data_IF_296048889297
#
_entry.id   IF_296048889297
#
_cell.length_a   1.000
_cell.length_b   1.000
_cell.length_c   1.000
_cell.angle_alpha   90.00
_cell.angle_beta   90.00
_cell.angle_gamma   90.00
#
_symmetry.space_group_name_H-M   'P 1'
#
loop_
_entity.id
_entity.type
_entity.pdbx_description
1 polymer ?
#
# COMPACT_ATOMS: atom_id res chain seq x y z
N UNK A 1 -22.15 6.36 10.01
CA UNK A 1 -22.38 6.58 11.83
C UNK A 1 -22.17 4.91 12.06
N UNK A 2 -21.15 5.15 13.09
CA UNK A 2 -20.57 3.97 13.92
C UNK A 2 -22.21 3.50 14.79
N UNK A 3 -22.26 1.89 14.83
CA UNK A 3 -23.25 1.64 15.60
C UNK A 3 -22.92 1.85 17.23
N UNK A 4 -24.09 2.17 18.22
CA UNK A 4 -23.81 2.44 19.52
C UNK A 4 -23.03 1.34 20.02
N UNK A 5 -23.43 -0.01 19.91
CA UNK A 5 -22.66 -1.45 19.82
C UNK A 5 -21.28 -1.24 19.84
N UNK A 6 -21.21 -0.87 18.40
CA UNK A 6 -19.67 -0.52 17.79
C UNK A 6 -18.78 0.19 18.26
N UNK A 7 -19.37 1.31 19.16
CA UNK A 7 -18.56 2.47 19.51
C UNK A 7 -18.22 1.73 21.20
N UNK A 8 -19.31 0.99 21.96
CA UNK A 8 -18.91 0.79 22.88
C UNK A 8 -17.86 -0.29 23.37
N UNK A 9 -18.01 -1.56 22.07
CA UNK A 9 -16.69 -2.19 21.76
C UNK A 9 -15.33 -1.48 21.85
N UNK A 10 -15.30 -0.51 20.98
CA UNK A 10 -14.33 0.60 20.21
C UNK A 10 -13.95 0.75 21.78
N UNK A 11 -14.72 1.73 23.12
CA UNK A 11 -14.16 2.21 24.19
C UNK A 11 -13.56 1.28 25.13
N UNK A 12 -14.38 0.19 25.52
CA UNK A 12 -14.02 -1.32 25.94
C UNK A 12 -12.81 -1.62 25.16
N UNK A 13 -12.16 -1.43 24.51
CA UNK A 13 -10.97 -1.71 23.82
C UNK A 13 -9.77 -0.08 24.39
N UNK A 14 -10.28 0.28 24.01
CA UNK A 14 -9.42 1.87 24.70
C UNK A 14 -8.76 1.83 26.15
N UNK A 15 -9.86 1.30 26.75
CA UNK A 15 -10.33 1.34 28.61
C UNK A 15 -9.43 -0.10 29.31
N UNK A 16 -8.73 -1.04 27.95
CA UNK A 16 -8.56 -2.36 28.42
C UNK A 16 -8.94 -3.40 28.97
N UNK A 17 -10.67 -2.85 28.52
CA UNK A 17 -11.80 -3.84 29.26
C UNK A 17 -12.21 -5.03 28.59
N UNK A 18 -11.28 -5.04 26.57
CA UNK A 18 -11.45 -5.80 25.96
C UNK A 18 -10.21 -5.92 25.11
N UNK A 19 -9.90 -7.08 24.94
CA UNK A 19 -8.36 -7.91 23.89
C UNK A 19 -8.62 -7.40 22.79
N UNK A 20 -7.77 -6.55 21.93
CA UNK A 20 -7.63 -6.23 20.53
C UNK A 20 -7.78 -7.32 19.94
N UNK A 21 -7.60 -8.44 20.01
CA UNK A 21 -7.59 -9.76 19.45
C UNK A 21 -9.58 -9.97 19.26
N UNK A 22 -9.57 -10.06 20.79
CA UNK A 22 -11.08 -10.55 21.14
C UNK A 22 -11.96 -9.51 20.27
N UNK A 23 -11.77 -8.20 20.19
CA UNK A 23 -12.36 -7.29 19.19
C UNK A 23 -12.32 -7.36 17.54
N UNK A 24 -11.34 -8.06 17.27
CA UNK A 24 -11.37 -8.04 15.86
C UNK A 24 -11.69 -9.64 15.31
N UNK A 25 -11.68 -10.72 16.22
CA UNK A 25 -12.93 -11.61 16.26
C UNK A 25 -14.16 -11.51 16.34
N UNK A 26 -14.92 -10.67 16.71
CA UNK A 26 -16.04 -10.12 16.76
C UNK A 26 -16.09 -9.77 15.48
N UNK A 27 -15.54 -9.06 15.12
CA UNK A 27 -15.58 -7.84 13.43
C UNK A 27 -15.65 -9.47 12.33
N UNK A 28 -14.74 -9.72 12.24
CA UNK A 28 -14.56 -10.98 11.35
C UNK A 28 -15.84 -12.01 11.66
N UNK A 29 -16.50 -12.60 12.95
CA UNK A 29 -17.85 -12.97 12.63
C UNK A 29 -19.02 -12.69 12.25
N UNK A 30 -18.79 -11.15 12.12
CA UNK A 30 -20.04 -9.95 11.51
C UNK A 30 -19.27 -9.75 10.19
N UNK A 31 -18.69 -10.35 9.29
CA UNK A 31 -18.34 -10.19 7.83
C UNK A 31 -17.11 -9.89 7.51
N UNK A 32 -16.51 -8.54 8.85
CA UNK A 32 -15.45 -7.50 8.48
C UNK A 32 -14.51 -8.02 8.25
N UNK A 33 -12.99 -8.14 7.57
CA UNK A 33 -11.77 -8.50 7.37
C UNK A 33 -10.93 -7.83 8.68
N UNK A 34 -9.83 -8.62 9.11
CA UNK A 34 -8.92 -8.19 10.19
C UNK A 34 -8.64 -6.15 10.05
N UNK A 35 -7.96 -6.38 8.81
CA UNK A 35 -7.65 -4.87 8.34
C UNK A 35 -8.81 -3.88 8.80
N UNK A 36 -10.32 -4.37 8.10
CA UNK A 36 -11.23 -2.92 8.55
C UNK A 36 -11.51 -2.85 9.92
N UNK A 37 -11.10 -3.90 10.67
CA UNK A 37 -11.36 -4.16 12.33
C UNK A 37 -10.31 -2.94 13.07
N UNK A 38 -9.35 -3.29 12.32
CA UNK A 38 -8.31 -2.44 12.63
C UNK A 38 -7.90 -1.11 12.63
N UNK A 39 -8.82 -0.89 11.08
CA UNK A 39 -9.07 0.58 10.59
C UNK A 39 -10.18 1.03 11.59
N UNK A 40 -11.56 0.66 12.00
CA UNK A 40 -12.29 1.02 13.10
C UNK A 40 -11.87 1.07 14.34
N UNK A 41 -10.68 0.87 15.07
CA UNK A 41 -10.02 0.65 16.17
C UNK A 41 -9.58 2.02 16.06
N UNK A 42 -8.17 2.17 14.88
CA UNK A 42 -8.19 3.49 14.86
C UNK A 42 -8.74 4.86 14.75
N UNK A 43 -9.86 5.13 13.93
CA UNK A 43 -11.04 6.03 14.45
C UNK A 43 -11.33 6.23 15.44
N UNK A 44 -11.66 5.01 16.47
CA UNK A 44 -12.15 5.13 17.68
C UNK A 44 -10.96 5.53 18.72
N UNK A 45 -9.68 6.07 18.51
CA UNK A 45 -8.96 6.41 18.95
C UNK A 45 -7.89 5.44 19.82
N UNK A 46 -8.13 4.13 19.61
CA UNK A 46 -6.94 2.79 19.81
C UNK A 46 -5.81 3.34 19.01
N UNK A 47 -4.48 3.42 19.74
CA UNK A 47 -3.38 3.56 19.27
C UNK A 47 -2.83 2.29 18.06
N UNK A 48 -3.29 2.41 16.90
CA UNK A 48 -2.54 1.17 15.98
C UNK A 48 -0.83 0.82 17.41
N UNK A 49 -0.71 -0.65 17.28
CA UNK A 49 0.39 -0.74 17.49
C UNK A 49 1.51 -0.77 16.28
N UNK A 50 2.00 0.25 16.56
CA UNK A 50 3.31 0.46 15.53
C UNK A 50 4.40 -0.77 16.37
N UNK A 51 4.69 -1.73 15.09
CA UNK A 51 4.91 -2.72 15.39
C UNK A 51 6.89 -2.54 14.85
N UNK A 52 7.63 -2.17 16.02
CA UNK A 52 9.06 -1.39 15.25
C UNK A 52 9.23 -2.76 14.66
N UNK A 53 9.97 -2.39 13.34
CA UNK A 53 10.75 -3.24 12.81
C UNK A 53 10.15 -4.33 11.99
N UNK A 54 11.23 -4.45 10.70
CA UNK A 54 10.78 -4.99 10.02
C UNK A 54 10.67 -6.78 10.19
N UNK A 55 9.97 -8.09 9.80
CA UNK A 55 10.08 -9.16 10.39
C UNK A 55 11.35 -9.93 10.34
N UNK A 56 11.80 -10.13 11.91
CA UNK A 56 13.68 -10.12 11.34
C UNK A 56 13.18 -11.64 11.39
N UNK A 57 14.10 -12.20 10.01
CA UNK A 57 14.20 -13.37 9.18
C UNK A 57 14.32 -14.17 10.54
N UNK A 58 13.95 -15.38 10.71
CA UNK A 58 14.58 -16.45 11.90
C UNK A 58 15.66 -16.98 11.30
N UNK A 59 16.05 -17.13 9.81
CA UNK A 59 17.39 -17.27 9.91
C UNK A 59 18.03 -16.50 8.54
N UNK A 60 19.14 -15.87 8.30
CA UNK A 60 19.51 -14.88 6.94
C UNK A 60 19.54 -16.28 6.19
N UNK A 61 18.93 -15.85 4.89
CA UNK A 61 19.57 -17.17 4.09
C UNK A 61 21.19 -16.45 3.19
N UNK A 62 21.42 -17.97 2.74
CA UNK A 62 22.16 -18.41 2.42
C UNK A 62 23.21 -18.03 1.41
N UNK A 63 22.18 -17.17 0.37
CA UNK A 63 22.83 -16.43 -0.64
C UNK A 63 22.36 -17.19 -2.29
N UNK A 64 22.41 -16.85 -3.09
CA UNK A 64 22.77 -18.10 -4.23
C UNK A 64 20.66 -17.37 -4.98
N UNK A 65 20.78 -18.07 -5.96
CA UNK A 65 19.13 -18.09 -6.66
C UNK A 65 17.86 -18.26 -6.13
N UNK A 66 17.12 -17.35 -5.52
CA UNK A 66 15.91 -17.97 -5.38
C UNK A 66 14.92 -18.63 -6.56
N UNK A 67 14.16 -19.44 -6.13
CA UNK A 67 13.27 -19.74 -7.42
C UNK A 67 11.87 -20.05 -7.26
N UNK A 68 10.71 -19.47 -7.07
CA UNK A 68 9.74 -19.42 -7.18
C UNK A 68 8.49 -20.16 -7.78
N UNK A 69 8.03 -20.80 -7.82
CA UNK A 69 7.13 -21.57 -8.47
C UNK A 69 5.61 -21.13 -8.50
N UNK A 70 4.77 -20.58 -9.50
CA UNK A 70 3.58 -19.84 -9.08
C UNK A 70 2.49 -20.69 -10.15
N UNK A 71 1.73 -20.97 -9.94
CA UNK A 71 0.42 -22.16 -10.09
C UNK A 71 0.28 -21.00 -11.52
N UNK A 72 -0.10 -20.20 -11.98
CA UNK A 72 -0.11 -19.12 -12.77
C UNK A 72 0.93 -18.07 -13.36
N UNK A 73 1.59 -17.77 -14.42
CA UNK A 73 2.34 -16.48 -14.41
C UNK A 73 1.26 -15.55 -14.62
N UNK A 74 2.24 -13.94 -14.28
CA UNK A 74 1.32 -13.19 -14.33
C UNK A 74 1.55 -12.49 -16.16
N UNK A 75 0.47 -11.49 -16.29
CA UNK A 75 0.32 -11.41 -17.75
C UNK A 75 1.19 -9.84 -18.27
N UNK A 76 1.12 -9.22 -16.93
CA UNK A 76 1.58 -7.56 -17.27
C UNK A 76 2.11 -7.29 -15.57
N UNK A 77 2.72 -6.31 -15.64
CA UNK A 77 3.75 -5.69 -14.28
C UNK A 77 2.92 -4.54 -13.74
N UNK A 78 2.51 -3.78 -14.58
CA UNK A 78 1.22 -2.85 -13.51
C UNK A 78 0.58 -3.03 -12.95
N UNK A 79 0.32 -2.15 -12.05
CA UNK A 79 -0.56 -2.66 -10.51
C UNK A 79 -1.93 -2.51 -10.89
N UNK A 80 -1.66 -1.03 -11.30
CA UNK A 80 -3.52 -0.68 -11.74
C UNK A 80 -3.91 -1.76 -12.76
N UNK A 81 -3.26 -2.57 -13.35
CA UNK A 81 -3.83 -3.21 -14.25
C UNK A 81 -4.24 -4.92 -13.74
N UNK A 82 -3.66 -5.01 -12.83
CA UNK A 82 -3.50 -6.49 -12.57
C UNK A 82 -4.72 -7.21 -12.23
N UNK A 83 -4.89 -8.18 -13.20
CA UNK A 83 -5.79 -9.16 -12.99
C UNK A 83 -5.71 -10.15 -12.12
N UNK A 84 -5.71 -10.49 -10.90
CA UNK A 84 -5.77 -11.15 -9.76
C UNK A 84 -4.47 -11.30 -9.08
N UNK A 85 -4.43 -12.23 -8.54
CA UNK A 85 -3.50 -12.95 -7.45
C UNK A 85 -2.04 -12.74 -8.74
N UNK A 86 -1.85 -13.61 -9.70
CA UNK A 86 -0.74 -13.45 -10.47
C UNK A 86 0.07 -12.59 -10.68
N UNK A 87 -0.82 -11.38 -11.11
CA UNK A 87 -0.98 -10.04 -11.72
C UNK A 87 -0.01 -8.74 -10.41
N UNK A 88 -0.73 -9.12 -9.67
CA UNK A 88 -0.48 -8.48 -8.03
C UNK A 88 0.94 -8.90 -7.80
N UNK A 89 1.02 -10.00 -7.30
CA UNK A 89 2.22 -10.81 -6.74
C UNK A 89 3.44 -10.61 -7.74
N UNK A 90 3.39 -10.70 -8.90
CA UNK A 90 4.22 -10.34 -9.82
C UNK A 90 4.87 -9.03 -9.51
N UNK A 91 3.71 -7.63 -9.55
CA UNK A 91 3.88 -6.39 -9.67
C UNK A 91 4.53 -5.97 -8.37
N UNK A 92 4.46 -6.78 -7.28
CA UNK A 92 4.78 -6.42 -5.85
C UNK A 92 6.93 -6.83 -5.90
N UNK A 93 7.29 -7.61 -6.79
CA UNK A 93 8.71 -8.02 -6.31
C UNK A 93 9.33 -6.46 -7.08
N UNK A 94 8.26 -5.51 -7.45
CA UNK A 94 9.60 -4.24 -7.92
C UNK A 94 8.94 -3.45 -6.88
N UNK A 95 7.04 -2.93 -7.36
CA UNK A 95 6.45 -2.06 -6.54
C UNK A 95 5.87 -2.29 -5.45
N UNK A 96 6.18 -1.46 -4.46
CA UNK A 96 5.66 -0.81 -3.44
C UNK A 96 4.75 0.20 -2.93
N UNK A 97 3.47 -0.14 -2.35
CA UNK A 97 2.36 0.20 -1.37
C UNK A 97 3.37 1.23 -0.36
N UNK A 98 3.14 2.52 0.77
CA UNK A 98 2.77 3.04 1.36
C UNK A 98 2.93 2.16 2.92
N UNK A 99 2.06 1.29 2.81
CA UNK A 99 2.35 0.23 4.07
C UNK A 99 1.48 -1.11 3.48
N UNK A 100 1.15 -2.42 4.05
CA UNK A 100 1.05 -3.79 4.37
C UNK A 100 0.40 -3.91 5.41
N UNK A 101 -0.32 -4.91 5.53
CA UNK A 101 -1.24 -5.82 6.24
C UNK A 101 -0.01 -7.05 6.09
N UNK A 102 0.31 -7.64 7.80
CA UNK A 102 0.89 -8.79 8.25
C UNK A 102 -0.89 -9.77 8.53
N UNK A 103 -0.37 -11.25 8.51
CA UNK A 103 -1.20 -12.15 8.49
C UNK A 103 -2.50 -12.40 9.80
N UNK A 104 -1.90 -11.41 11.03
CA UNK A 104 -2.46 -10.88 12.25
C UNK A 104 -3.28 -9.42 11.34
N UNK A 105 -3.33 -8.73 10.61
CA UNK A 105 -3.99 -7.49 9.76
C UNK A 105 -3.78 -6.61 10.95
N UNK A 106 -2.40 -6.54 11.04
CA UNK A 106 -1.54 -5.32 12.00
C UNK A 106 -0.84 -4.31 10.37
N UNK A 107 -0.74 -3.24 10.85
CA UNK A 107 -0.32 -2.15 9.65
C UNK A 107 1.09 -2.75 9.61
N UNK A 108 2.22 -2.59 8.73
CA UNK A 108 3.95 -2.66 8.38
C UNK A 108 3.90 -1.98 7.82
N UNK A 109 4.63 -0.70 7.90
CA UNK A 109 5.55 0.55 7.17
C UNK A 109 6.40 -0.27 5.71
N UNK A 110 6.51 0.52 4.58
CA UNK A 110 6.76 0.12 3.54
C UNK A 110 7.53 1.30 2.93
N UNK A 111 6.71 2.15 2.06
CA UNK A 111 7.06 3.75 1.75
C UNK A 111 7.08 4.30 3.15
N UNK A 112 6.33 4.37 3.63
CA UNK A 112 5.73 5.30 4.86
C UNK A 112 6.58 5.33 5.99
N UNK A 113 7.22 6.37 6.58
CA UNK A 113 7.97 6.91 7.73
C UNK A 113 6.80 6.20 9.23
N UNK A 114 5.82 6.80 9.32
CA UNK A 114 4.89 6.62 10.58
C UNK A 114 3.89 6.26 10.28
N UNK A 115 2.37 5.14 11.11
CA UNK A 115 1.47 5.05 10.56
C UNK A 115 0.53 5.95 11.35
N UNK A 116 -0.44 6.76 10.24
CA UNK A 116 -1.57 7.80 10.75
C UNK A 116 -2.21 7.17 11.81
N UNK A 117 -2.08 8.12 12.53
CA UNK A 117 -3.20 8.19 13.81
C UNK A 117 -3.63 9.42 14.47
N UNK A 118 -4.56 9.27 15.10
CA UNK A 118 -5.57 10.33 15.86
C UNK A 118 -4.20 10.99 17.04
N UNK A 119 -3.17 10.45 17.63
CA UNK A 119 -2.27 10.72 18.52
C UNK A 119 -1.15 11.64 17.79
N UNK A 120 -0.35 10.95 16.58
CA UNK A 120 0.04 11.70 16.29
C UNK A 120 -0.33 13.19 14.56
N UNK A 121 -1.60 13.30 14.59
CA UNK A 121 -2.11 13.91 13.99
C UNK A 121 -2.50 13.36 12.77
N UNK A 122 -1.92 12.43 12.40
CA UNK A 122 -1.80 11.84 10.81
C UNK A 122 -3.22 11.45 10.28
N UNK A 123 -4.03 11.17 11.50
CA UNK A 123 -5.58 10.47 11.26
C UNK A 123 -6.99 12.03 11.48
N UNK A 124 -7.19 12.20 10.74
CA UNK A 124 -8.46 13.23 11.40
C UNK A 124 -9.56 12.67 12.06
N UNK A 125 -9.71 13.40 12.92
CA UNK A 125 -11.20 12.82 14.19
C UNK A 125 -12.58 12.53 13.38
N UNK A 126 -12.84 13.47 12.39
CA UNK A 126 -13.92 12.88 11.92
C UNK A 126 -13.62 12.31 10.94
N UNK A 127 -12.54 11.53 10.28
CA UNK A 127 -12.39 10.70 9.18
C UNK A 127 -12.36 11.21 7.73
N UNK A 128 -12.54 12.35 7.51
CA UNK A 128 -12.47 13.10 6.50
C UNK A 128 -10.95 13.11 5.84
N UNK A 129 -9.77 12.85 6.06
CA UNK A 129 -8.54 12.84 5.62
C UNK A 129 -7.70 11.99 6.48
N UNK A 130 -6.67 11.87 6.32
CA UNK A 130 -5.35 11.29 6.52
C UNK A 130 -4.40 11.67 5.81
N UNK A 131 -3.13 11.82 6.27
CA UNK A 131 -1.85 12.65 6.35
C UNK A 131 -0.25 11.54 6.39
N UNK A 132 0.28 11.08 5.10
CA UNK A 132 0.99 10.34 5.23
C UNK A 132 2.27 11.00 5.38
N UNK A 133 3.48 10.69 5.81
CA UNK A 133 4.86 10.87 5.84
C UNK A 133 5.80 9.59 5.19
N UNK A 134 6.14 9.89 3.97
CA UNK A 134 6.87 9.20 3.42
C UNK A 134 8.42 9.10 3.92
N UNK A 135 8.88 8.35 4.09
CA UNK A 135 10.23 7.45 4.02
C UNK A 135 11.42 8.61 3.29
N UNK A 136 12.23 9.13 4.59
CA UNK A 136 13.08 10.19 3.15
C UNK A 136 14.65 9.20 2.72
N UNK A 137 14.92 9.48 1.35
CA UNK A 137 16.04 8.91 1.33
C UNK A 137 15.61 7.52 0.15
N UNK A 138 14.24 7.35 0.05
CA UNK A 138 13.99 6.32 -1.18
C UNK A 138 14.18 6.39 -2.15
N UNK A 139 14.98 5.61 -2.89
CA UNK A 139 14.84 5.74 -4.42
C UNK A 139 14.31 4.89 -5.47
N UNK A 140 13.78 5.12 -7.15
CA UNK A 140 13.49 4.09 -7.38
C UNK A 140 14.45 3.29 -7.70
N UNK A 141 14.52 2.45 -8.85
CA UNK A 141 15.78 1.53 -9.06
C UNK A 141 16.31 2.14 -10.62
N UNK A 142 16.31 3.12 -10.80
CA UNK A 142 17.21 3.71 -11.52
C UNK A 142 17.79 5.17 -11.10
N UNK A 143 17.45 5.48 -10.15
CA UNK A 143 18.35 5.95 -9.07
C UNK A 143 17.67 7.28 -8.84
N UNK A 144 16.34 7.81 -9.03
CA UNK A 144 15.60 8.70 -8.87
C UNK A 144 15.07 9.21 -7.45
N UNK A 145 14.73 9.82 -6.93
CA UNK A 145 13.99 9.67 -5.77
C UNK A 145 12.59 9.63 -5.81
N UNK A 146 12.05 8.96 -4.74
CA UNK A 146 10.67 8.53 -4.70
C UNK A 146 10.53 9.88 -3.48
N UNK A 147 9.23 9.94 -3.90
CA UNK A 147 8.68 11.57 -3.61
C UNK A 147 6.58 11.58 -3.48
N UNK A 148 6.71 12.81 -2.73
CA UNK A 148 5.22 13.07 -2.53
C UNK A 148 4.50 12.72 -4.10
N UNK A 149 5.35 13.79 -5.36
CA UNK A 149 4.80 13.86 -6.48
C UNK A 149 4.27 12.34 -6.93
N UNK A 150 4.89 11.16 -6.86
CA UNK A 150 4.62 9.89 -7.27
C UNK A 150 3.30 9.36 -6.56
N UNK A 151 3.11 9.91 -4.87
CA UNK A 151 1.76 9.63 -4.54
C UNK A 151 0.81 10.29 -5.36
N UNK A 152 1.15 11.68 -5.57
CA UNK A 152 -0.31 12.29 -5.74
C UNK A 152 -0.66 12.07 -7.40
N UNK A 153 0.75 11.31 -8.26
CA UNK A 153 0.89 11.01 -9.91
C UNK A 153 -0.16 10.05 -10.16
N UNK A 154 0.12 8.94 -8.99
CA UNK A 154 -0.64 7.57 -8.57
C UNK A 154 -1.93 7.69 -9.15
N UNK A 155 -2.97 8.69 -7.94
CA UNK A 155 -3.92 9.35 -7.57
C UNK A 155 -4.51 9.62 -8.78
N UNK A 156 -3.55 10.50 -9.48
CA UNK A 156 -4.32 10.94 -10.48
C UNK A 156 -4.52 10.24 -11.98
N UNK A 157 -3.65 9.19 -12.09
CA UNK A 157 -3.02 7.89 -13.10
C UNK A 157 -4.47 7.20 -12.99
N UNK A 158 -4.86 6.71 -11.64
CA UNK A 158 -5.98 5.65 -11.33
C UNK A 158 -7.29 6.44 -11.25
N UNK A 159 -7.49 7.09 -10.87
CA UNK A 159 -8.63 8.13 -11.09
C UNK A 159 -9.12 8.61 -12.24
N UNK A 160 -8.61 8.61 -13.41
CA UNK A 160 -8.75 9.15 -14.47
C UNK A 160 -9.28 7.85 -15.27
N UNK A 161 -10.67 8.05 -15.93
CA UNK A 161 -11.83 7.19 -16.47
C UNK A 161 -10.76 6.94 -17.78
N UNK A 162 -10.26 7.86 -18.36
CA UNK A 162 -9.44 7.47 -19.86
C UNK A 162 -8.16 6.53 -19.14
N UNK A 163 -7.70 6.16 -18.51
CA UNK A 163 -6.99 5.56 -17.84
C UNK A 163 -7.13 3.70 -17.95
N UNK A 164 -8.57 3.25 -17.30
CA UNK A 164 -9.29 2.70 -17.40
C UNK A 164 -8.38 1.57 -16.54
N UNK A 165 -7.93 2.47 -15.48
CA UNK A 165 -7.43 1.33 -13.82
C UNK A 165 -8.46 0.44 -13.56
N UNK A 166 -8.17 -0.84 -13.62
CA UNK A 166 -8.92 -1.42 -12.72
C UNK A 166 -8.93 -1.18 -11.24
N UNK A 167 -8.11 -0.17 -10.35
CA UNK A 167 -8.07 0.27 -9.22
C UNK A 167 -8.92 1.75 -9.13
N UNK A 168 -9.17 2.20 -10.48
CA UNK A 168 -10.33 3.25 -10.00
C UNK A 168 -11.27 3.52 -8.92
N UNK A 169 -11.51 2.50 -8.72
CA UNK A 169 -12.56 2.57 -7.55
C UNK A 169 -12.07 2.74 -6.21
N UNK A 170 -11.14 2.67 -6.54
CA UNK A 170 -9.98 2.54 -4.49
C UNK A 170 -9.98 5.06 -4.70
N UNK A 171 -9.59 5.06 -6.02
CA UNK A 171 -9.19 6.70 -5.76
C UNK A 171 -10.10 7.52 -6.62
N UNK A 172 -11.00 7.28 -7.11
CA UNK A 172 -11.99 8.39 -8.19
C UNK A 172 -12.62 8.93 -6.85
N UNK A 173 -13.03 8.44 -5.98
CA UNK A 173 -14.10 9.62 -4.64
C UNK A 173 -13.15 10.11 -4.02
N UNK A 174 -11.72 10.31 -4.24
CA UNK A 174 -10.73 10.83 -2.76
C UNK A 174 -9.83 11.78 -3.77
N UNK A 175 -9.77 12.75 -3.16
CA UNK A 175 -8.22 13.82 -3.51
C UNK A 175 -7.26 13.84 -2.81
N UNK A 176 -6.03 13.64 -3.30
CA UNK A 176 -4.80 13.74 -2.96
C UNK A 176 -3.67 14.89 -2.72
N UNK A 177 -3.14 15.53 -1.98
CA UNK A 177 -2.80 17.16 -2.11
C UNK A 177 -1.63 16.37 -1.71
N UNK A 178 -0.22 17.27 -2.47
CA UNK A 178 1.00 17.40 -2.25
C UNK A 178 1.06 18.47 -0.81
N UNK A 179 2.03 18.17 0.54
CA UNK A 179 1.82 18.80 1.40
C UNK A 179 3.17 19.56 1.34
N UNK A 180 4.42 18.65 0.92
CA UNK A 180 5.59 18.58 1.03
C UNK A 180 6.33 17.65 0.21
N UNK A 181 7.62 17.24 -0.23
CA UNK A 181 8.27 16.52 -0.82
C UNK A 181 8.31 14.85 -0.30
N UNK A 182 7.67 15.20 1.10
CA UNK A 182 7.56 13.72 1.91
C UNK A 182 6.51 13.54 2.47
N UNK A 183 5.55 14.26 2.41
CA UNK A 183 4.06 14.57 2.59
C UNK A 183 3.46 14.73 1.72
N UNK A 184 2.10 13.71 2.02
CA UNK A 184 1.15 13.94 1.15
C UNK A 184 -0.45 13.92 1.89
N UNK A 185 -1.55 14.36 2.20
CA UNK A 185 -2.69 14.43 2.27
C UNK A 185 -3.30 13.91 1.55
N UNK A 186 -4.55 12.73 1.78
CA UNK A 186 -5.78 12.08 1.31
C UNK A 186 -7.10 12.73 1.82
N UNK A 187 -8.15 13.66 0.93
CA UNK A 187 -9.40 13.85 1.31
C UNK A 187 -9.92 13.11 0.87
N UNK A 188 -11.15 12.85 1.85
CA UNK A 188 -12.40 11.98 1.01
C UNK A 188 -13.49 12.90 1.48
N UNK A 189 -14.38 12.50 0.50
CA UNK A 189 -16.08 12.90 0.30
C UNK A 189 -16.55 12.61 1.06
N UNK A 190 -16.46 11.94 2.03
CA UNK A 190 -17.49 11.78 3.56
C UNK A 190 -16.26 10.84 4.29
N UNK A 191 -16.85 11.08 5.76
CA UNK A 191 -15.97 10.15 6.65
C UNK A 191 -16.03 8.80 6.15
N UNK A 192 -14.55 8.46 6.47
CA UNK A 192 -14.66 6.69 6.17
C UNK A 192 -14.05 6.08 7.20
N UNK A 193 -13.88 4.78 7.59
CA UNK A 193 -13.37 4.02 8.70
C UNK A 193 -12.09 3.14 7.62
N UNK A 194 -12.27 3.27 6.30
CA UNK A 194 -11.10 2.87 5.33
C UNK A 194 -10.42 3.91 4.56
N UNK A 195 -10.01 4.37 5.64
CA UNK A 195 -8.70 5.45 5.66
C UNK A 195 -7.42 4.74 4.37
N UNK A 196 -6.96 3.88 5.18
CA UNK A 196 -5.62 2.90 4.76
C UNK A 196 -5.72 2.68 3.25
N UNK A 197 -7.21 1.77 2.48
CA UNK A 197 -7.16 1.58 1.33
C UNK A 197 -6.90 1.78 0.43
N UNK A 198 -6.39 3.08 0.21
CA UNK A 198 -5.36 4.04 -0.80
C UNK A 198 -4.42 4.12 -0.08
N UNK A 199 -3.57 3.23 -1.46
CA UNK A 199 -1.91 3.28 -1.18
C UNK A 199 -1.28 2.12 -0.05
N UNK A 200 -2.55 1.47 0.38
CA UNK A 200 -1.74 0.40 1.23
C UNK A 200 -2.34 -0.97 0.75
N UNK A 201 -1.30 -2.01 0.81
CA UNK A 201 -1.53 -3.20 0.30
C UNK A 201 -1.20 -3.45 -0.64
N UNK A 202 -1.80 -5.00 -1.23
CA UNK A 202 -1.31 -5.53 -2.51
C UNK A 202 -1.79 -4.73 -3.93
N UNK A 203 -3.03 -4.06 -4.36
CA UNK A 203 -3.46 -3.70 -5.25
C UNK A 203 -2.74 -1.67 -5.57
N UNK A 204 -2.37 -1.63 -4.59
CA UNK A 204 -2.11 -0.37 -4.48
C UNK A 204 -0.96 0.50 -4.19
N UNK A 205 -0.10 -0.50 -4.44
CA UNK A 205 1.65 -0.66 -4.83
C UNK A 205 1.78 1.36 -6.15
N UNK A 206 2.55 1.75 -5.82
CA UNK A 206 3.04 3.24 -6.22
C UNK A 206 3.67 3.08 -7.86
N UNK A 207 3.50 3.78 -8.78
CA UNK A 207 4.50 3.62 -10.04
C UNK A 207 5.12 4.92 -10.32
N UNK A 208 6.38 5.14 -11.03
CA UNK A 208 7.19 6.23 -10.74
C UNK A 208 6.37 7.27 -11.69
N UNK A 209 6.13 8.86 -11.47
CA UNK A 209 5.85 9.44 -12.07
C UNK A 209 6.37 9.80 -13.37
N UNK A 210 7.72 9.65 -13.47
CA UNK A 210 8.63 10.14 -14.43
C UNK A 210 8.57 8.98 -15.58
N UNK A 211 8.04 8.06 -15.27
CA UNK A 211 8.15 7.23 -16.24
C UNK A 211 6.41 6.80 -16.82
N UNK A 212 5.57 7.53 -15.79
CA UNK A 212 4.00 7.06 -17.24
C UNK A 212 3.50 7.96 -17.22
N UNK A 213 4.31 9.66 -17.10
CA UNK A 213 3.27 10.69 -17.01
C UNK A 213 3.27 10.66 -18.19
N UNK A 214 4.00 10.39 -19.61
CA UNK A 214 3.16 10.80 -21.12
C UNK A 214 2.28 9.59 -21.58
N UNK A 215 1.93 8.52 -20.69
CA UNK A 215 1.24 7.84 -20.89
C UNK A 215 0.03 6.92 -20.16
N UNK A 216 -0.66 8.70 -19.33
CA UNK A 216 -2.12 8.94 -18.42
C UNK A 216 -2.94 8.85 -19.70
N UNK A 217 -3.85 8.04 -18.98
CA UNK A 217 -5.35 8.39 -19.77
C UNK A 217 -5.12 7.60 -21.12
N UNK A 218 -5.36 7.64 -22.03
CA UNK A 218 -5.73 6.98 -23.31
C UNK A 218 -4.80 5.48 -23.73
N UNK A 219 -3.07 6.72 -23.42
CA UNK A 219 -1.76 5.62 -23.81
C UNK A 219 -1.79 5.31 -22.92
N UNK A 220 -2.37 4.89 -21.16
CA UNK A 220 -2.12 4.11 -20.16
C UNK A 220 -1.38 2.71 -20.51
N UNK A 221 -2.12 1.56 -21.56
CA UNK A 221 -1.74 0.82 -21.89
C UNK A 221 -0.46 0.92 -23.07
N UNK A 222 0.03 1.97 -23.54
CA UNK A 222 1.54 1.90 -24.47
C UNK A 222 2.80 1.96 -23.64
N UNK A 223 2.92 2.22 -22.13
CA UNK A 223 3.45 2.35 -21.64
C UNK A 223 4.44 0.72 -21.54
N UNK A 224 5.89 1.19 -22.05
CA UNK A 224 6.65 -0.17 -22.13
C UNK A 224 7.11 -0.62 -20.15
N UNK A 225 6.44 0.54 -19.07
CA UNK A 225 7.08 -0.17 -17.95
C UNK A 225 5.94 -0.71 -17.48
N UNK A 226 4.76 -1.05 -18.14
CA UNK A 226 3.53 -2.04 -17.93
C UNK A 226 4.54 -3.36 -17.67
N UNK A 227 5.48 -4.04 -18.76
CA UNK A 227 6.03 -4.81 -18.58
C UNK A 227 7.43 -5.11 -18.61
N UNK A 228 7.80 -4.10 -18.31
CA UNK A 228 9.64 -3.33 -17.57
C UNK A 228 9.62 -2.74 -16.32
N UNK A 229 9.35 -3.09 -15.04
CA UNK A 229 8.74 -2.04 -14.12
C UNK A 229 9.97 -1.76 -13.73
N UNK A 230 10.29 -0.24 -13.24
CA UNK A 230 11.07 0.41 -12.62
C UNK A 230 10.52 0.76 -11.34
N UNK A 231 10.37 -0.06 -10.16
CA UNK A 231 10.18 0.18 -8.98
C UNK A 231 10.83 0.93 -7.82
N UNK A 232 10.50 0.65 -6.34
CA UNK A 232 11.67 0.67 -5.19
C UNK A 232 12.07 -0.61 -4.34
N UNK A 233 11.41 -1.52 -5.06
CA UNK A 233 10.59 -2.65 -4.13
C UNK A 233 12.15 -4.03 -4.05
N UNK A 234 12.12 -4.84 -3.72
CA UNK A 234 13.51 -5.64 -3.21
C UNK A 234 14.31 -6.38 -4.39
N UNK A 235 13.33 -6.60 -5.85
CA UNK A 235 14.14 -6.98 -6.63
C UNK A 235 14.03 -5.87 -7.98
N UNK A 236 15.13 -5.84 -8.94
CA UNK A 236 15.16 -5.00 -9.91
C UNK A 236 14.92 -5.85 -10.71
N UNK A 237 14.20 -5.44 -12.04
CA UNK A 237 13.83 -6.15 -13.37
C UNK A 237 14.99 -6.25 -14.13
N UNK A 238 14.95 -7.78 -14.77
CA UNK A 238 15.78 -7.80 -15.88
C UNK A 238 15.19 -8.39 -16.95
N UNK A 239 14.08 -9.33 -16.67
CA UNK A 239 13.24 -10.32 -17.91
C UNK A 239 12.36 -10.52 -17.51
N UNK A 240 11.17 -10.37 -18.39
CA UNK A 240 9.85 -10.95 -18.06
C UNK A 240 9.41 -11.94 -19.85
N UNK A 241 9.29 -13.20 -19.44
CA UNK A 241 8.76 -14.29 -20.58
C UNK A 241 7.41 -14.31 -20.24
N UNK A 242 6.34 -13.88 -20.44
CA UNK A 242 4.64 -14.44 -20.49
C UNK A 242 4.76 -15.44 -20.32
N UNK A 243 4.42 -16.58 -19.19
CA UNK A 243 3.90 -17.77 -18.82
C UNK A 243 4.83 -18.38 -18.80
N UNK A 244 5.97 -18.54 -18.78
CA UNK A 244 7.68 -18.24 -18.09
C UNK A 244 7.87 -17.85 -17.26
N UNK A 245 8.85 -17.10 -17.63
CA UNK A 245 9.68 -16.27 -16.79
C UNK A 245 9.90 -15.38 -16.16
N UNK A 246 9.87 -14.67 -15.08
CA UNK A 246 10.61 -13.14 -14.46
C UNK A 246 11.36 -13.43 -13.13
N UNK A 247 12.55 -12.79 -13.96
CA UNK A 247 14.09 -12.73 -13.47
C UNK A 247 14.22 -11.41 -12.90
N UNK A 248 15.29 -11.16 -11.71
CA UNK A 248 16.11 -10.00 -11.38
C UNK A 248 16.36 -10.12 -10.29
N UNK A 249 17.64 -9.51 -10.28
CA UNK A 249 18.84 -9.85 -8.61
C UNK A 249 18.14 -9.13 -7.89
N UNK A 250 18.15 -8.95 -6.76
CA UNK A 250 18.12 -8.07 -5.31
C UNK A 250 18.45 -6.73 -5.88
N UNK A 251 17.48 -6.14 -5.09
CA UNK A 251 18.31 -4.53 -4.91
C UNK A 251 18.97 -4.11 -4.38
N UNK A 252 20.11 -3.82 -4.29
CA UNK A 252 21.66 -3.74 -3.08
C UNK A 252 21.30 -3.19 -2.49
N UNK A 253 20.58 -1.81 -2.31
CA UNK A 253 20.37 -0.45 -1.50
C UNK A 253 19.05 -0.66 -1.02
N UNK A 254 18.05 -1.75 -0.99
CA UNK A 254 17.14 -1.60 -0.97
C UNK A 254 16.71 -1.05 1.03
N UNK A 255 15.67 -0.22 0.93
CA UNK A 255 15.25 0.76 1.88
C UNK A 255 14.72 0.12 3.00
N UNK A 256 14.61 -1.44 3.15
CA UNK A 256 14.31 -1.44 4.72
C UNK A 256 14.95 -2.98 4.65
N UNK A 257 16.63 -2.94 4.31
CA UNK A 257 17.78 -3.81 4.33
C UNK A 257 18.39 -3.78 5.86
N UNK A 258 18.34 -2.76 6.85
CA UNK A 258 18.91 -2.09 7.76
C UNK A 258 18.48 -2.77 9.10
#
# INVERSE_FOLDING_TARGET
MLDNNLKSMISDVKDGRMDRRAFVKRMLAVGLTAPMANQLLAIGGVAMAQTPAPYPPTKRGGGGPLKLLWWQGPTLLNPHFATGTKDQDGSRLFYEPLACWDADGNMKLVLAAEIPSIQNGGLAADGMSVTWKLKPGVKWHDGKPFTADDVVFNWEYASDPATSALTIATYRDITVEKVDDLTVRILFNKPTPFWADPFVGAPNTIIPKHLFADYKGSKSREAPTNLSPVGTGPYKFVEFKPGDLLRGPPTPDYHMTN
#
